data_IF_470777852556
#
_entry.id   IF_470777852556
#
_cell.length_a   1.000
_cell.length_b   1.000
_cell.length_c   1.000
_cell.angle_alpha   90.00
_cell.angle_beta   90.00
_cell.angle_gamma   90.00
#
_symmetry.space_group_name_H-M   'P 1'
#
loop_
_entity.id
_entity.type
_entity.pdbx_description
1 polymer ?
#
# COMPACT_ATOMS: atom_id res chain seq x y z
N UNK A 1 -41.10 23.25 18.03
CA UNK A 1 -41.22 23.43 17.04
C UNK A 1 -41.31 22.78 15.49
N UNK A 2 -41.79 22.23 15.19
CA UNK A 2 -41.10 21.08 13.91
C UNK A 2 -41.63 21.66 12.92
N UNK A 3 -40.44 22.53 12.18
CA UNK A 3 -40.06 23.25 10.99
C UNK A 3 -40.03 22.13 9.91
N UNK A 4 -40.70 22.77 8.99
CA UNK A 4 -40.88 22.31 7.63
C UNK A 4 -39.13 21.82 6.88
N UNK A 5 -38.24 22.20 7.30
CA UNK A 5 -37.03 21.82 7.02
C UNK A 5 -36.49 20.52 7.80
N UNK A 6 -36.89 20.90 8.71
CA UNK A 6 -36.61 19.49 9.45
C UNK A 6 -37.56 18.20 8.86
N UNK A 7 -38.29 18.17 8.57
CA UNK A 7 -39.27 17.22 7.70
C UNK A 7 -38.65 16.89 6.86
N UNK A 8 -38.09 18.18 6.01
CA UNK A 8 -37.35 17.82 4.44
C UNK A 8 -36.29 16.67 5.10
N UNK A 9 -35.57 16.98 6.35
CA UNK A 9 -34.29 16.48 6.40
C UNK A 9 -34.50 14.80 6.96
N UNK A 10 -35.59 14.73 7.71
CA UNK A 10 -36.07 13.77 8.06
C UNK A 10 -36.29 12.75 6.79
N UNK A 11 -36.86 13.29 6.18
CA UNK A 11 -37.53 12.78 4.40
C UNK A 11 -35.97 12.20 3.79
N UNK A 12 -35.31 12.86 3.50
CA UNK A 12 -34.38 12.91 2.58
C UNK A 12 -33.37 11.90 3.32
N UNK A 13 -33.21 11.78 4.71
CA UNK A 13 -32.43 10.66 5.32
C UNK A 13 -33.23 9.13 5.45
N UNK A 14 -34.12 9.05 5.32
CA UNK A 14 -34.89 7.89 4.95
C UNK A 14 -34.92 7.50 3.80
N UNK A 15 -34.90 8.45 2.70
CA UNK A 15 -35.37 7.98 1.00
C UNK A 15 -34.48 8.01 0.27
N UNK A 16 -33.37 8.79 0.65
CA UNK A 16 -32.20 9.38 -0.07
C UNK A 16 -31.32 7.92 0.17
N UNK A 17 -30.45 7.28 -0.74
CA UNK A 17 -29.41 6.42 -0.54
C UNK A 17 -28.39 7.23 -0.19
N UNK A 18 -27.77 6.71 0.91
CA UNK A 18 -26.74 7.52 1.83
C UNK A 18 -25.19 7.33 0.80
N UNK A 19 -24.52 8.42 0.67
CA UNK A 19 -23.59 8.31 0.15
C UNK A 19 -22.72 7.55 0.37
N UNK A 20 -22.05 6.86 -0.15
CA UNK A 20 -20.99 5.29 0.47
C UNK A 20 -19.58 6.23 0.63
N UNK A 21 -19.46 6.42 1.71
CA UNK A 21 -18.16 7.32 2.55
C UNK A 21 -17.06 6.01 2.12
N UNK A 22 -17.65 4.69 1.89
CA UNK A 22 -16.52 3.84 1.69
C UNK A 22 -15.42 3.91 0.40
N UNK A 23 -16.09 4.93 -0.39
CA UNK A 23 -15.39 5.70 -1.58
C UNK A 23 -14.08 6.44 -1.65
N UNK A 24 -13.82 6.88 -0.07
CA UNK A 24 -13.73 8.35 0.26
C UNK A 24 -12.58 7.96 1.48
N UNK A 25 -12.59 6.57 1.84
CA UNK A 25 -11.69 6.24 2.82
C UNK A 25 -10.38 5.52 2.06
N UNK A 26 -9.58 6.32 2.50
CA UNK A 26 -8.40 6.36 1.59
C UNK A 26 -7.74 5.14 2.78
N UNK A 27 -7.32 3.95 2.11
CA UNK A 27 -6.54 3.16 2.98
C UNK A 27 -5.36 2.68 2.48
N UNK A 28 -3.90 2.55 3.33
CA UNK A 28 -2.77 2.39 2.90
C UNK A 28 -2.74 0.78 2.37
N UNK A 29 -3.66 -0.14 3.12
CA UNK A 29 -3.67 -1.19 2.69
C UNK A 29 -4.02 -1.97 0.90
N UNK A 30 -5.26 -0.61 0.74
CA UNK A 30 -5.74 -1.06 -0.18
C UNK A 30 -5.02 -0.51 -1.28
N UNK A 31 -4.04 0.54 -1.28
CA UNK A 31 -2.74 0.43 -2.08
C UNK A 31 -1.96 -0.13 -2.41
N UNK A 32 -1.65 -1.10 -1.74
CA UNK A 32 -0.94 -2.58 -0.83
C UNK A 32 -1.72 -2.98 -1.96
N UNK A 33 -2.74 -3.79 -1.85
CA UNK A 33 -3.36 -4.98 -2.70
C UNK A 33 -3.76 -4.09 -3.96
N UNK A 34 -3.38 -3.00 -4.55
CA UNK A 34 -3.80 -2.54 -6.03
C UNK A 34 -2.42 -2.81 -6.31
N UNK A 35 -1.06 -2.34 -5.65
CA UNK A 35 -0.03 -2.24 -6.13
C UNK A 35 0.62 -3.78 -6.66
N UNK A 36 0.61 -5.00 -5.28
CA UNK A 36 0.16 -7.02 -5.46
C UNK A 36 -0.59 -6.72 -7.10
N UNK A 37 -1.54 -6.60 -7.00
CA UNK A 37 -2.33 -7.30 -8.45
C UNK A 37 -1.47 -6.51 -9.63
N UNK A 38 -1.25 -4.76 -9.54
CA UNK A 38 -0.26 -4.56 -10.81
C UNK A 38 1.32 -5.11 -11.30
N UNK A 39 1.73 -5.73 -9.94
CA UNK A 39 2.93 -6.18 -10.06
C UNK A 39 3.24 -8.17 -10.56
N UNK A 40 1.77 -8.31 -9.97
CA UNK A 40 1.72 -9.85 -10.26
C UNK A 40 1.27 -9.95 -11.89
N UNK A 41 0.05 -8.54 -13.01
CA UNK A 41 0.20 -8.96 -14.34
C UNK A 41 1.68 -8.29 -14.64
N UNK A 42 2.61 -8.22 -14.10
CA UNK A 42 4.04 -8.16 -14.79
C UNK A 42 4.70 -9.39 -14.81
N UNK A 43 3.95 -10.33 -13.97
CA UNK A 43 5.08 -11.98 -14.57
C UNK A 43 4.79 -12.34 -15.78
N UNK A 44 5.95 -12.59 -16.20
CA UNK A 44 6.12 -13.08 -17.95
C UNK A 44 6.80 -14.57 -17.81
N UNK A 45 6.12 -15.74 -18.59
CA UNK A 45 7.20 -17.07 -18.26
C UNK A 45 7.04 -16.97 -20.07
N UNK A 46 7.90 -16.36 -20.96
CA UNK A 46 8.35 -16.41 -22.71
C UNK A 46 9.79 -16.58 -23.03
N UNK A 47 10.39 -15.92 -23.34
CA UNK A 47 11.96 -16.13 -23.43
C UNK A 47 12.72 -15.96 -22.25
N UNK A 48 12.38 -15.42 -21.51
CA UNK A 48 12.27 -14.92 -20.08
C UNK A 48 11.58 -15.19 -18.90
N UNK A 49 12.02 -15.62 -18.22
CA UNK A 49 10.97 -15.90 -16.91
C UNK A 49 11.20 -14.64 -15.67
N UNK A 50 9.98 -14.13 -15.38
CA UNK A 50 9.73 -12.97 -14.37
C UNK A 50 8.78 -13.23 -13.22
N UNK A 51 8.78 -13.98 -12.35
CA UNK A 51 7.68 -14.18 -11.36
C UNK A 51 7.79 -13.99 -10.16
N UNK A 52 7.03 -13.42 -9.49
CA UNK A 52 6.93 -13.29 -7.77
C UNK A 52 6.87 -14.37 -6.99
N UNK A 53 8.07 -14.30 -6.12
CA UNK A 53 7.61 -15.49 -5.63
C UNK A 53 7.34 -15.60 -4.14
N UNK A 54 7.23 -13.53 -3.54
CA UNK A 54 6.30 -13.26 -2.20
C UNK A 54 6.47 -11.96 -2.20
N UNK A 55 5.50 -11.26 -1.44
CA UNK A 55 5.19 -10.30 -0.88
C UNK A 55 5.52 -9.74 0.77
N UNK A 56 5.87 -9.37 1.48
CA UNK A 56 6.33 -9.37 2.62
C UNK A 56 6.13 -8.00 2.83
N UNK A 57 5.00 -7.16 3.58
CA UNK A 57 4.47 -5.61 4.07
C UNK A 57 5.41 -5.80 5.50
N UNK A 58 6.55 -4.55 5.63
CA UNK A 58 7.43 -4.25 6.45
C UNK A 58 6.66 -2.88 7.21
N UNK A 59 6.63 -3.17 8.15
CA UNK A 59 6.01 -1.82 8.93
C UNK A 59 6.46 -1.88 10.25
N UNK A 60 7.25 -1.98 10.81
CA UNK A 60 7.91 -2.07 12.47
C UNK A 60 9.59 -1.05 11.94
N UNK A 61 9.26 -0.17 12.44
CA UNK A 61 9.98 1.20 12.39
C UNK A 61 11.83 0.51 12.61
N UNK A 62 11.98 -0.44 13.34
CA UNK A 62 13.37 -1.26 13.63
C UNK A 62 13.42 -1.70 12.29
N UNK A 63 12.94 -2.59 11.69
CA UNK A 63 13.06 -3.39 10.65
C UNK A 63 13.48 -2.91 9.55
N UNK A 64 12.70 -1.35 9.14
CA UNK A 64 12.37 -0.25 7.97
C UNK A 64 14.16 0.46 8.50
N UNK A 65 14.35 0.58 9.49
CA UNK A 65 16.01 1.60 10.11
C UNK A 65 16.72 0.75 9.62
N UNK A 66 16.68 -0.84 10.03
CA UNK A 66 17.88 -1.72 9.77
C UNK A 66 17.96 -2.17 8.20
N UNK A 67 16.94 -1.86 7.13
CA UNK A 67 16.76 -2.46 5.66
C UNK A 67 17.23 -0.95 5.27
N UNK A 68 17.15 0.23 5.65
CA UNK A 68 17.49 1.20 4.54
C UNK A 68 19.15 1.70 5.36
N UNK A 69 19.42 2.10 6.50
CA UNK A 69 20.42 2.21 6.90
C UNK A 69 21.74 1.39 6.84
N UNK A 70 21.46 -0.07 7.06
CA UNK A 70 22.35 -0.86 7.12
C UNK A 70 23.22 -0.62 8.75
N UNK A 71 24.36 -1.51 9.29
CA UNK A 71 24.14 -1.16 10.95
C UNK A 71 25.56 -0.65 11.49
N UNK A 72 25.93 0.47 10.84
CA UNK A 72 26.66 1.18 10.87
C UNK A 72 26.64 2.89 10.74
N UNK A 73 25.40 3.59 10.71
CA UNK A 73 25.11 5.00 10.35
C UNK A 73 24.04 5.85 11.51
N UNK A 74 24.36 7.09 11.75
CA UNK A 74 23.50 7.65 12.78
C UNK A 74 22.09 7.50 12.67
N UNK A 75 21.38 7.53 13.99
CA UNK A 75 19.81 7.80 14.07
C UNK A 75 19.20 8.50 13.32
N UNK A 76 18.95 8.46 12.63
CA UNK A 76 18.20 9.30 11.59
C UNK A 76 16.79 9.87 12.57
N UNK A 77 16.55 11.10 12.98
CA UNK A 77 15.52 11.28 14.03
C UNK A 77 14.34 11.09 13.11
N UNK A 78 13.79 10.20 12.40
CA UNK A 78 12.71 10.12 11.69
C UNK A 78 11.60 10.44 12.70
N UNK A 79 11.03 11.63 12.16
CA UNK A 79 9.70 11.91 12.38
C UNK A 79 9.31 11.13 11.28
N UNK A 80 9.77 10.14 10.43
CA UNK A 80 9.05 9.02 9.48
C UNK A 80 8.80 8.32 9.84
N UNK A 81 7.99 8.21 10.77
CA UNK A 81 7.53 6.56 11.84
C UNK A 81 6.34 6.25 10.43
N UNK A 82 5.94 7.07 9.72
CA UNK A 82 4.80 6.62 8.84
C UNK A 82 5.74 6.09 7.57
N UNK A 83 6.69 5.40 7.26
CA UNK A 83 6.99 4.44 6.24
C UNK A 83 6.21 3.03 5.95
N UNK A 84 5.64 2.54 5.17
CA UNK A 84 5.75 1.13 5.21
C UNK A 84 6.39 0.51 3.95
N UNK A 85 7.31 -0.50 3.63
CA UNK A 85 8.33 -1.13 2.96
C UNK A 85 7.05 -2.19 2.75
N UNK A 86 6.80 -2.43 1.46
CA UNK A 86 6.73 -3.67 0.09
C UNK A 86 7.79 -3.98 -0.06
N UNK A 87 7.92 -5.51 0.29
CA UNK A 87 9.05 -6.41 0.10
C UNK A 87 8.87 -7.37 -0.97
N UNK A 88 9.24 -7.17 -2.22
CA UNK A 88 8.51 -8.41 -2.88
C UNK A 88 9.95 -8.96 -3.46
N UNK A 89 9.73 -10.18 -3.55
CA UNK A 89 11.43 -11.19 -3.97
C UNK A 89 10.72 -11.66 -5.30
N UNK A 90 11.14 -11.64 -6.42
CA UNK A 90 11.45 -11.84 -7.46
C UNK A 90 12.13 -13.36 -7.58
N UNK A 91 11.96 -13.98 -8.49
CA UNK A 91 12.82 -14.81 -9.78
C UNK A 91 12.27 -14.75 -10.76
N UNK A 92 14.13 -14.89 -11.31
CA UNK A 92 14.21 -14.17 -12.80
C UNK A 92 15.24 -15.38 -13.67
N UNK A 93 14.61 -15.73 -14.59
CA UNK A 93 15.75 -16.90 -15.48
C UNK A 93 15.53 -16.35 -16.88
N UNK A 94 16.91 -16.32 -17.42
CA UNK A 94 17.04 -16.55 -18.57
C UNK A 94 17.78 -17.75 -19.16
N UNK A 95 17.71 -18.00 -20.47
CA UNK A 95 18.45 -19.34 -20.69
C UNK A 95 19.34 -20.10 -20.80
N UNK A 96 20.24 -19.24 -19.67
CA UNK A 96 21.65 -20.06 -19.36
C UNK A 96 21.55 -19.67 -17.36
N UNK A 97 20.59 -18.57 -17.11
CA UNK A 97 21.41 -18.14 -15.75
C UNK A 97 19.88 -17.89 -14.86
N UNK A 98 19.71 -18.20 -13.60
CA UNK A 98 18.55 -17.72 -12.85
C UNK A 98 19.24 -17.26 -11.81
N UNK A 99 18.40 -16.25 -11.32
CA UNK A 99 18.55 -15.62 -10.18
C UNK A 99 17.25 -15.24 -9.08
N UNK A 100 17.74 -15.11 -7.59
CA UNK A 100 16.17 -14.77 -6.92
C UNK A 100 16.87 -13.00 -6.16
N UNK A 101 16.10 -12.25 -6.36
CA UNK A 101 16.42 -10.85 -5.54
C UNK A 101 15.35 -10.09 -5.03
N UNK A 102 15.92 -9.34 -3.96
CA UNK A 102 14.79 -8.49 -3.33
C UNK A 102 14.39 -7.15 -4.14
N UNK A 103 12.95 -6.63 -4.16
CA UNK A 103 13.07 -5.41 -4.55
C UNK A 103 11.84 -4.41 -3.45
N UNK A 104 12.60 -3.49 -2.65
CA UNK A 104 11.96 -2.65 -1.71
C UNK A 104 10.99 -1.64 -2.37
N UNK A 105 9.93 -1.64 -2.03
CA UNK A 105 9.34 -0.38 -2.67
C UNK A 105 8.33 0.69 -1.28
N UNK A 106 8.93 1.27 -0.89
CA UNK A 106 7.95 2.53 0.19
C UNK A 106 7.10 2.88 -0.61
N UNK A 107 5.90 2.75 0.49
CA UNK A 107 4.74 3.05 0.55
C UNK A 107 4.25 3.94 1.47
N UNK A 108 4.09 5.35 0.64
CA UNK A 108 3.03 6.39 1.36
C UNK A 108 2.03 6.16 2.26
N UNK A 109 1.80 6.32 3.50
CA UNK A 109 0.87 6.12 4.83
C UNK A 109 -0.25 7.04 4.02
N UNK A 110 -1.41 7.06 4.41
CA UNK A 110 -2.66 7.77 4.44
C UNK A 110 -2.98 8.27 5.87
N UNK A 111 -2.58 9.57 6.07
CA UNK A 111 -3.20 9.97 7.78
C UNK A 111 -4.10 11.10 7.12
N UNK A 112 -5.60 10.85 7.37
CA UNK A 112 -6.36 11.64 7.54
C UNK A 112 -6.96 12.38 5.75
N UNK A 113 -6.74 11.43 4.69
CA UNK A 113 -7.13 11.61 3.46
C UNK A 113 -6.39 12.22 3.12
N UNK A 114 -5.04 13.08 3.41
CA UNK A 114 -3.85 13.36 2.62
C UNK A 114 -2.83 12.58 2.12
N UNK A 115 -2.04 12.29 1.40
CA UNK A 115 -1.11 11.61 0.92
C UNK A 115 0.18 12.72 1.56
N UNK A 116 1.33 11.99 2.26
CA UNK A 116 2.24 12.45 2.91
C UNK A 116 3.72 12.34 1.77
#
# INVERSE_FOLDING_TARGET
MNTQAKFIADYNDKNRPKFNDKFFTKSDDDIIEDLKDVILSCERNKFYTIKVLGFEVIDDYTEVQKLLIGDDTPSISIKDSDLKILKVTYYVACAKDEDTFDVLIAIPRVIDGAYI
#
